data_IF_928688177198
#
_entry.id   IF_928688177198
#
_cell.length_a   1.000
_cell.length_b   1.000
_cell.length_c   1.000
_cell.angle_alpha   90.00
_cell.angle_beta   90.00
_cell.angle_gamma   90.00
#
_symmetry.space_group_name_H-M   'P 1'
#
loop_
_entity.id
_entity.type
_entity.pdbx_description
1 polymer ?
#
# COMPACT_ATOMS: atom_id res chain seq x y z
N UNK A 1 -1.04 4.21 1.52
CA UNK A 1 -0.52 3.57 0.01
C UNK A 1 -1.39 1.76 0.30
N UNK A 2 -2.17 1.76 -0.28
CA UNK A 2 -3.43 0.51 -0.39
C UNK A 2 -2.03 -1.26 -0.63
N UNK A 3 -3.38 -1.98 0.10
CA UNK A 3 -2.24 -3.40 0.28
C UNK A 3 -2.42 -3.58 -1.23
N UNK A 4 -1.18 -4.32 -1.74
CA UNK A 4 -0.52 -4.90 -3.21
C UNK A 4 -0.74 -6.13 -3.65
N UNK A 5 -1.25 -5.76 -4.77
CA UNK A 5 -1.60 -7.69 -5.75
C UNK A 5 -0.19 -7.82 -6.23
N UNK A 6 0.45 -8.98 -5.64
CA UNK A 6 1.73 -9.32 -6.12
C UNK A 6 1.94 -10.47 -6.81
N UNK A 7 2.21 -10.80 -8.39
CA UNK A 7 2.57 -11.66 -9.35
C UNK A 7 3.29 -12.84 -8.71
N UNK A 8 2.94 -14.19 -8.41
CA UNK A 8 3.82 -14.76 -7.98
C UNK A 8 4.86 -15.49 -8.75
N UNK A 9 5.09 -15.51 -10.12
CA UNK A 9 6.12 -15.74 -10.63
C UNK A 9 7.17 -14.43 -10.49
N UNK A 10 6.59 -13.47 -9.90
CA UNK A 10 8.01 -12.63 -9.48
C UNK A 10 8.44 -12.81 -8.09
N UNK A 11 8.25 -13.73 -7.20
CA UNK A 11 8.96 -14.63 -6.13
C UNK A 11 7.95 -14.09 -5.22
N UNK A 12 8.67 -13.55 -3.92
CA UNK A 12 8.12 -13.20 -2.88
C UNK A 12 7.94 -11.35 -2.71
N UNK A 13 6.98 -10.99 -2.26
CA UNK A 13 7.04 -9.22 -2.12
C UNK A 13 7.72 -8.66 -1.66
N UNK A 14 8.32 -8.10 -1.83
CA UNK A 14 9.44 -6.81 -1.23
C UNK A 14 8.69 -5.63 -0.86
N UNK A 15 8.38 -5.19 -0.31
CA UNK A 15 7.94 -3.72 0.64
C UNK A 15 8.64 -2.81 0.40
N UNK A 16 8.19 -1.30 0.33
CA UNK A 16 9.41 -0.28 0.31
C UNK A 16 8.26 0.46 0.79
N UNK A 17 8.62 1.77 1.29
CA UNK A 17 7.97 2.67 2.02
C UNK A 17 7.58 3.67 0.72
N UNK A 18 6.22 4.24 0.68
CA UNK A 18 5.78 5.31 -0.14
C UNK A 18 6.16 6.90 -0.03
N UNK A 19 7.46 6.81 -0.46
CA UNK A 19 8.22 8.07 -0.25
C UNK A 19 7.68 9.17 -1.11
N UNK A 20 6.09 8.84 -1.96
CA UNK A 20 5.68 9.79 -2.63
C UNK A 20 4.68 10.48 -1.64
N UNK A 21 3.67 9.92 -1.00
CA UNK A 21 2.88 10.28 -0.21
C UNK A 21 3.57 11.13 1.19
N UNK A 22 4.98 10.23 1.74
CA UNK A 22 5.34 11.03 2.85
C UNK A 22 6.09 12.09 2.21
N UNK A 23 6.31 12.47 1.09
CA UNK A 23 6.81 13.67 0.83
C UNK A 23 5.38 14.80 1.28
N UNK A 24 4.37 14.59 0.38
CA UNK A 24 2.91 15.34 0.74
C UNK A 24 2.62 15.52 2.29
N UNK A 25 3.14 14.38 2.78
CA UNK A 25 2.79 14.44 4.10
C UNK A 25 3.91 15.50 4.94
N UNK A 26 4.95 15.42 4.79
CA UNK A 26 5.72 16.05 5.74
C UNK A 26 5.88 17.62 5.01
N UNK A 27 5.06 18.03 4.29
CA UNK A 27 4.68 19.60 3.96
C UNK A 27 3.23 19.40 4.48
N UNK A 28 2.31 19.08 4.43
CA UNK A 28 0.75 19.13 5.08
C UNK A 28 0.57 19.40 6.57
N UNK A 29 1.53 18.05 7.26
CA UNK A 29 2.02 18.23 8.75
C UNK A 29 2.28 19.42 9.14
N UNK A 30 2.58 20.63 8.18
CA UNK A 30 2.88 21.83 8.93
C UNK A 30 1.67 22.61 9.39
N UNK A 31 0.43 22.46 8.69
CA UNK A 31 -0.74 23.26 9.35
C UNK A 31 -1.93 22.67 9.34
N UNK A 32 -1.90 21.24 9.08
CA UNK A 32 -2.98 20.02 9.61
C UNK A 32 -2.05 18.83 10.29
N UNK A 33 -3.00 18.01 10.90
CA UNK A 33 -3.11 16.30 11.64
C UNK A 33 -2.96 16.24 9.91
N UNK A 34 -1.37 15.01 10.21
CA UNK A 34 -1.94 14.09 9.30
C UNK A 34 -1.42 12.56 9.87
N UNK A 35 -2.42 11.65 9.14
CA UNK A 35 -1.95 10.56 9.49
C UNK A 35 -1.74 9.20 8.27
N UNK A 36 -0.85 8.61 8.05
CA UNK A 36 -0.05 7.68 6.99
C UNK A 36 -0.80 6.16 7.21
N UNK A 37 -1.25 5.73 6.59
CA UNK A 37 -1.50 4.46 6.16
C UNK A 37 -1.05 3.85 5.29
N UNK A 38 0.27 2.77 5.94
CA UNK A 38 0.92 1.53 4.74
C UNK A 38 0.51 0.85 4.95
N UNK A 39 -0.05 0.59 4.12
CA UNK A 39 -0.81 -1.03 4.23
C UNK A 39 0.24 -2.12 3.84
N UNK A 40 1.11 -2.24 2.60
CA UNK A 40 1.79 -3.06 2.24
C UNK A 40 2.92 -3.64 3.97
N UNK A 41 3.64 -2.27 4.21
CA UNK A 41 4.59 -2.35 5.46
C UNK A 41 4.22 -2.89 6.59
N UNK A 42 3.10 -2.51 6.98
CA UNK A 42 2.35 -2.70 8.16
C UNK A 42 1.85 -4.39 8.43
N UNK A 43 1.01 -4.62 7.22
CA UNK A 43 0.98 -5.61 6.79
C UNK A 43 1.20 -6.70 5.79
N UNK A 44 2.76 -6.42 6.10
CA UNK A 44 3.83 -7.44 5.75
C UNK A 44 3.62 -9.06 5.79
N UNK A 45 3.50 -9.09 6.72
CA UNK A 45 3.03 -10.98 7.32
C UNK A 45 1.95 -11.00 6.65
N UNK A 46 0.71 -10.20 6.43
CA UNK A 46 -0.66 -10.57 5.27
C UNK A 46 -0.20 -10.89 4.49
N UNK A 47 0.26 -12.36 4.07
CA UNK A 47 0.49 -12.21 3.02
C UNK A 47 -0.68 -13.75 1.99
N UNK A 48 -1.62 -13.16 1.65
CA UNK A 48 -2.77 -14.02 1.39
C UNK A 48 -2.71 -14.20 -0.29
N UNK A 49 -2.88 -15.68 -0.56
CA UNK A 49 -2.82 -16.68 -1.77
C UNK A 49 -4.16 -15.93 -2.13
N UNK A 50 -4.73 -15.28 -3.62
CA UNK A 50 -5.49 -14.44 -3.99
C UNK A 50 -6.51 -15.11 -4.86
N UNK A 51 -5.66 -15.70 -5.89
CA UNK A 51 -5.81 -16.57 -7.09
C UNK A 51 -4.50 -17.74 -7.23
N UNK A 52 -4.80 -18.62 -8.44
CA UNK A 52 -3.60 -19.35 -8.73
C UNK A 52 -2.34 -18.50 -8.89
N UNK A 53 -2.42 -16.72 -9.75
CA UNK A 53 -1.33 -16.32 -10.15
C UNK A 53 -0.33 -15.28 -9.40
N UNK A 54 -1.86 -14.90 -8.48
CA UNK A 54 -1.30 -13.44 -7.57
C UNK A 54 -1.49 -13.94 -5.98
N UNK A 55 -0.29 -13.21 -5.39
CA UNK A 55 -0.66 -13.15 -3.45
C UNK A 55 -1.25 -11.35 -3.78
N UNK A 56 -1.57 -11.31 -2.41
CA UNK A 56 -2.05 -10.29 -2.05
C UNK A 56 -1.51 -10.05 -0.96
N UNK A 57 -0.50 -8.40 -0.69
CA UNK A 57 0.24 -8.45 0.76
C UNK A 57 -0.37 -6.95 1.79
N UNK A 58 -0.52 -6.91 2.74
CA UNK A 58 -0.89 -5.34 3.71
C UNK A 58 -2.05 -6.06 4.41
N UNK A 59 -2.60 -4.85 4.80
CA UNK A 59 -3.55 -4.76 5.98
C UNK A 59 -5.20 -5.15 5.15
N UNK A 60 -5.90 -5.98 5.70
CA UNK A 60 -7.28 -6.05 5.70
C UNK A 60 -8.36 -4.64 5.28
N UNK A 61 -9.07 -5.21 4.37
CA UNK A 61 -9.90 -3.74 4.17
C UNK A 61 -10.50 -3.26 5.59
N UNK A 62 -11.07 -4.48 6.09
CA UNK A 62 -11.60 -4.37 7.39
C UNK A 62 -10.83 -2.85 8.54
N UNK A 63 -9.30 -3.28 8.99
CA UNK A 63 -7.98 -3.14 9.29
C UNK A 63 -8.17 -1.38 9.03
N UNK A 64 -8.39 -1.10 7.53
CA UNK A 64 -7.58 0.07 7.11
C UNK A 64 -9.47 0.91 7.65
N UNK A 65 -9.96 0.60 6.99
CA UNK A 65 -11.81 1.04 7.35
C UNK A 65 -11.91 1.49 8.91
N UNK A 66 -11.41 0.21 9.45
CA UNK A 66 -11.48 0.73 11.52
C UNK A 66 -10.65 2.18 11.46
N UNK A 67 -9.18 1.69 10.67
CA UNK A 67 -8.80 2.92 11.18
C UNK A 67 -8.87 4.38 11.32
N UNK A 68 -9.17 4.11 9.27
CA UNK A 68 -10.06 5.67 8.76
C UNK A 68 -11.05 5.80 9.71
N UNK A 69 -12.44 5.37 10.05
CA UNK A 69 -13.29 5.79 10.98
C UNK A 69 -12.66 6.39 12.36
N UNK A 70 -11.85 5.34 13.38
CA UNK A 70 -11.12 5.93 14.62
C UNK A 70 -10.45 7.44 14.38
N UNK A 71 -10.08 7.47 12.84
CA UNK A 71 -9.04 8.76 13.27
C UNK A 71 -9.98 9.98 12.64
N UNK A 72 -11.38 9.56 12.03
CA UNK A 72 -12.33 10.62 11.32
C UNK A 72 -11.67 12.01 10.44
N UNK A 73 -10.81 11.52 9.47
CA UNK A 73 -10.68 12.48 9.00
C UNK A 73 -11.27 13.37 7.70
N UNK A 74 -11.30 14.81 7.66
CA UNK A 74 -11.94 15.21 6.80
C UNK A 74 -11.45 14.79 5.12
N UNK A 75 -10.87 14.45 5.05
CA UNK A 75 -9.87 14.30 3.77
C UNK A 75 -9.14 13.18 3.76
N UNK A 76 -9.28 11.90 2.50
CA UNK A 76 -8.81 10.95 2.69
C UNK A 76 -7.90 10.95 1.20
N UNK A 77 -6.39 10.99 1.20
CA UNK A 77 -5.74 10.33 -0.14
C UNK A 77 -5.53 9.38 -0.41
N UNK A 78 -5.05 8.69 -1.66
CA UNK A 78 -4.77 7.61 -1.95
C UNK A 78 -4.06 7.54 -2.85
N UNK A 79 -2.49 7.31 -2.31
CA UNK A 79 -0.90 7.33 -3.12
C UNK A 79 -1.17 5.82 -4.25
N UNK A 80 -1.77 5.53 -5.10
CA UNK A 80 -1.29 4.14 -6.10
C UNK A 80 -0.08 4.09 -6.68
N UNK A 81 1.00 3.06 -6.02
CA UNK A 81 2.42 3.27 -6.98
C UNK A 81 2.08 2.89 -7.85
N UNK A 82 2.59 3.01 -8.77
CA UNK A 82 2.70 2.66 -10.23
C UNK A 82 3.54 1.48 -10.77
N UNK A 83 2.77 0.24 -11.41
CA UNK A 83 3.54 -0.90 -11.09
C UNK A 83 4.47 -0.87 -12.42
N UNK A 84 6.02 -0.43 -12.32
CA UNK A 84 6.51 -1.14 -13.48
C UNK A 84 6.32 -2.55 -13.85
N UNK A 85 5.95 -3.19 -14.68
CA UNK A 85 6.00 -4.44 -15.79
C UNK A 85 7.43 -4.78 -15.45
N UNK A 86 8.44 -5.72 -15.41
CA UNK A 86 9.46 -6.40 -16.01
C UNK A 86 8.80 -6.29 -17.66
N UNK A 87 9.56 -5.31 -18.10
CA UNK A 87 9.63 -5.83 -19.67
C UNK A 87 10.59 -7.28 -20.07
N UNK A 88 9.62 -8.21 -19.75
CA UNK A 88 10.03 -9.24 -19.99
C UNK A 88 9.78 -9.43 -21.76
N UNK A 89 11.13 -9.25 -22.40
CA UNK A 89 11.43 -9.41 -23.92
C UNK A 89 11.48 -10.55 -23.88
N UNK A 90 10.40 -10.83 -25.00
CA UNK A 90 10.08 -12.09 -25.21
C UNK A 90 11.21 -12.15 -26.15
N UNK A 91 12.19 -13.47 -26.34
CA UNK A 91 13.24 -13.96 -27.15
C UNK A 91 12.45 -15.20 -26.94
#
# INVERSE_FOLDING_TARGET
NPPRIHPKGWGKPVVYPPIGITYVAAVLERQHEVSIIDSPTEGWRNLEQIDETNYRVGLTNKEITNRIKRWSPDIVGINIPTFMLPILERS
#
